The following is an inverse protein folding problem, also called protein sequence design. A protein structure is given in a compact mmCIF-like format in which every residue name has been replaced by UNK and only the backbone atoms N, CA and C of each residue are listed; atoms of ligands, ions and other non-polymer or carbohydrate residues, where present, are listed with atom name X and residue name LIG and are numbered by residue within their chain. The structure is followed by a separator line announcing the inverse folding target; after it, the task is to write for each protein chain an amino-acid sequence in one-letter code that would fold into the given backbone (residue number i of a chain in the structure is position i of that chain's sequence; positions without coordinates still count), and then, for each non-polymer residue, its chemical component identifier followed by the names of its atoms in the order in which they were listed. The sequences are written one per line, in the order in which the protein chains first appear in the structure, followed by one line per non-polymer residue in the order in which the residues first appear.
data_IF_654539316118
#
_entry.id   IF_654539316118
#
_cell.length_a   1.000
_cell.length_b   1.000
_cell.length_c   1.000
_cell.angle_alpha   90.00
_cell.angle_beta   90.00
_cell.angle_gamma   90.00
#
_symmetry.space_group_name_H-M   'P 1'
#
loop_
_entity.id
_entity.type
_entity.pdbx_description
1 polymer ?
#
# COMPACT_ATOMS: atom_id res chain seq x y z
N UNK A 1 -5.61 -10.63 7.82
CA UNK A 1 -5.45 -11.67 8.82
C UNK A 1 -5.72 -12.43 9.63
N UNK A 2 -6.54 -13.56 9.58
CA UNK A 2 -7.62 -14.16 10.58
C UNK A 2 -7.16 -13.61 11.69
N UNK A 3 -8.65 -12.43 12.57
CA UNK A 3 -7.97 -12.72 13.76
C UNK A 3 -7.59 -11.03 14.27
N UNK A 4 -6.85 -10.76 13.71
CA UNK A 4 -5.85 -9.70 13.74
C UNK A 4 -6.43 -8.40 14.35
N UNK A 5 -6.06 -7.93 15.69
CA UNK A 5 -6.96 -6.85 16.42
C UNK A 5 -7.69 -5.71 15.47
N UNK A 6 -6.59 -5.04 14.52
CA UNK A 6 -7.17 -4.22 13.60
C UNK A 6 -8.14 -4.57 12.44
N UNK A 7 -8.32 -6.02 12.64
CA UNK A 7 -9.42 -6.37 11.23
C UNK A 7 -10.44 -6.60 12.11
N UNK A 8 -10.80 -6.47 13.83
CA UNK A 8 -12.03 -6.84 14.43
C UNK A 8 -11.34 -7.91 15.14
N UNK A 9 -10.48 -8.75 15.11
CA UNK A 9 -9.76 -9.85 15.61
C UNK A 9 -9.99 -9.12 17.22
N UNK A 10 -8.60 -10.12 18.13
CA UNK A 10 -8.42 -9.87 19.20
C UNK A 10 -6.96 -10.22 19.47
N UNK A 11 -6.12 -10.45 18.61
CA UNK A 11 -4.80 -10.96 18.63
C UNK A 11 -3.68 -9.84 17.65
N UNK A 12 -2.56 -9.88 18.53
CA UNK A 12 -2.00 -8.92 17.77
C UNK A 12 -0.82 -9.50 17.31
N UNK A 13 -0.52 -11.16 17.08
CA UNK A 13 0.30 -11.61 16.47
C UNK A 13 -0.89 -12.52 16.05
N UNK A 14 -1.52 -12.58 14.56
CA UNK A 14 -2.69 -13.65 14.77
C UNK A 14 -2.33 -15.51 14.28
N UNK A 15 -1.02 -15.33 13.32
CA UNK A 15 -0.56 -16.19 13.16
C UNK A 15 0.74 -16.54 13.87
N UNK A 16 1.34 -18.29 14.02
CA UNK A 16 2.56 -18.68 14.42
C UNK A 16 3.64 -18.38 13.27
N UNK A 17 4.64 -18.28 13.56
CA UNK A 17 5.98 -18.19 12.36
C UNK A 17 6.14 -19.02 11.43
N UNK A 18 5.76 -20.58 11.45
CA UNK A 18 5.62 -21.67 10.77
C UNK A 18 4.24 -21.00 9.44
N UNK A 19 3.03 -20.74 9.71
CA UNK A 19 1.84 -20.34 9.15
C UNK A 19 2.62 -18.71 8.44
N UNK A 20 3.43 -17.70 9.34
CA UNK A 20 3.39 -16.64 8.09
C UNK A 20 4.40 -17.24 7.79
N UNK A 21 5.74 -18.28 7.24
CA UNK A 21 6.16 -18.33 6.48
C UNK A 21 5.47 -19.34 5.64
N UNK A 22 4.61 -20.07 5.84
CA UNK A 22 4.13 -20.42 4.30
C UNK A 22 3.20 -19.73 3.84
N UNK A 23 2.75 -18.46 4.80
CA UNK A 23 1.82 -17.59 3.48
C UNK A 23 2.51 -16.98 2.79
N UNK A 24 3.92 -16.28 3.25
CA UNK A 24 4.45 -15.59 2.19
C UNK A 24 5.50 -16.27 1.33
N UNK A 25 5.23 -17.94 1.11
CA UNK A 25 5.75 -18.55 0.34
C UNK A 25 4.37 -18.72 -0.62
N UNK A 26 3.44 -19.14 -0.36
CA UNK A 26 1.97 -18.82 -1.22
C UNK A 26 2.24 -17.44 -1.94
N UNK A 27 1.94 -16.89 -1.30
CA UNK A 27 1.94 -15.41 -1.99
C UNK A 27 2.88 -15.00 -3.02
N UNK A 28 3.84 -15.60 -2.57
CA UNK A 28 5.18 -15.88 -4.13
C UNK A 28 4.99 -16.05 -5.09
N UNK A 29 4.42 -17.94 -4.83
CA UNK A 29 4.11 -18.12 -5.87
C UNK A 29 3.15 -18.07 -6.81
N UNK A 30 1.92 -17.56 -5.99
CA UNK A 30 0.59 -16.69 -6.49
C UNK A 30 1.37 -15.30 -7.51
N UNK A 31 2.15 -14.92 -6.95
CA UNK A 31 2.83 -13.47 -7.42
C UNK A 31 3.47 -14.01 -9.07
N UNK A 32 4.53 -14.86 -8.96
CA UNK A 32 4.83 -15.92 -9.89
C UNK A 32 4.19 -16.22 -11.22
N UNK A 33 2.92 -16.97 -11.05
CA UNK A 33 1.96 -17.63 -11.66
C UNK A 33 0.81 -16.55 -12.44
N UNK A 34 1.05 -15.37 -11.98
CA UNK A 34 0.08 -14.05 -12.60
C UNK A 34 1.04 -13.55 -13.10
N UNK A 35 2.55 -13.49 -13.23
CA UNK A 35 3.35 -12.97 -14.44
C UNK A 35 3.60 -11.98 -14.56
N UNK A 36 3.10 -11.05 -13.71
CA UNK A 36 2.83 -9.45 -14.28
C UNK A 36 4.01 -8.64 -14.08
N UNK A 37 4.10 -7.89 -15.26
CA UNK A 37 5.56 -7.19 -15.39
C UNK A 37 5.51 -6.40 -14.41
N UNK A 38 4.67 -5.80 -13.46
CA UNK A 38 4.41 -4.77 -12.47
C UNK A 38 3.81 -5.65 -11.13
N UNK A 39 4.09 -5.70 -10.09
CA UNK A 39 3.34 -5.85 -8.68
C UNK A 39 3.88 -4.84 -7.69
N UNK A 40 2.74 -4.31 -7.21
CA UNK A 40 1.95 -3.46 -6.28
C UNK A 40 1.86 -4.45 -5.21
N UNK A 41 2.37 -4.32 -3.90
CA UNK A 41 2.38 -4.70 -2.54
C UNK A 41 2.10 -3.55 -1.32
N UNK A 42 0.98 -4.08 -0.46
CA UNK A 42 1.38 -2.91 0.36
C UNK A 42 1.27 -3.71 1.57
N UNK A 43 1.14 -3.12 2.93
CA UNK A 43 1.64 -3.64 4.44
C UNK A 43 2.92 -4.95 4.42
N UNK A 44 3.60 -4.77 3.44
CA UNK A 44 5.06 -5.82 3.46
C UNK A 44 6.00 -5.17 4.41
N UNK A 45 6.28 -6.35 5.62
CA UNK A 45 6.49 -5.66 6.71
C UNK A 45 7.81 -6.09 6.70
N UNK A 46 9.20 -5.07 7.29
CA UNK A 46 10.51 -5.26 7.42
C UNK A 46 10.88 -5.06 9.19
N UNK A 47 11.04 -6.62 9.16
CA UNK A 47 11.15 -6.70 11.22
C UNK A 47 10.14 -6.03 11.59
N UNK A 48 8.52 -6.02 11.64
CA UNK A 48 7.66 -5.91 12.55
C UNK A 48 7.63 -7.18 13.83
N UNK A 49 7.06 -6.80 15.60
CA UNK A 49 7.18 -7.70 15.66
C UNK A 49 5.47 -8.54 15.34
N UNK A 50 5.29 -7.93 14.55
CA UNK A 50 3.73 -8.23 14.25
C UNK A 50 3.81 -10.09 13.24
N UNK A 51 5.18 -9.66 12.71
CA UNK A 51 5.39 -10.85 11.61
C UNK A 51 7.04 -11.70 12.29
N UNK A 52 7.10 -11.56 13.52
CA UNK A 52 8.07 -12.30 13.86
C UNK A 52 9.69 -11.79 13.53
N UNK A 53 9.73 -10.35 13.54
CA UNK A 53 10.83 -9.75 12.38
C UNK A 53 11.44 -10.16 11.62
N UNK A 54 10.25 -11.12 10.64
CA UNK A 54 11.03 -11.03 9.19
C UNK A 54 11.14 -10.30 8.52
N UNK A 55 12.03 -10.38 7.74
CA UNK A 55 11.80 -9.29 6.57
C UNK A 55 11.30 -9.90 5.34
N UNK A 56 10.49 -9.70 5.26
CA UNK A 56 9.22 -10.15 4.25
C UNK A 56 9.50 -9.31 2.37
N UNK A 57 10.02 -8.21 2.60
CA UNK A 57 10.32 -7.32 1.71
C UNK A 57 12.04 -8.26 0.69
N UNK A 58 12.74 -8.83 1.99
CA UNK A 58 13.90 -9.38 1.95
C UNK A 58 13.63 -11.03 0.48
N UNK A 59 12.90 -11.87 1.59
CA UNK A 59 12.10 -12.89 1.18
C UNK A 59 11.72 -12.60 -0.36
N UNK A 60 10.67 -12.03 -0.24
CA UNK A 60 10.12 -11.95 -1.24
C UNK A 60 10.83 -11.57 -2.66
N UNK A 61 11.62 -10.64 -2.64
CA UNK A 61 12.92 -9.89 -3.37
C UNK A 61 13.98 -11.21 -4.16
N UNK A 62 13.82 -11.95 -3.34
CA UNK A 62 14.83 -13.16 -3.11
C UNK A 62 14.70 -13.84 -3.94
N UNK A 63 13.14 -14.00 -4.16
CA UNK A 63 12.75 -15.24 -5.13
C UNK A 63 12.08 -14.50 -6.56
N UNK A 64 12.61 -13.13 -6.69
CA UNK A 64 12.74 -12.53 -8.39
C UNK A 64 13.90 -12.10 -8.39
N UNK A 65 14.75 -12.52 -8.25
CA UNK A 65 15.97 -11.69 -8.51
C UNK A 65 16.08 -11.14 -9.83
N UNK A 66 15.39 -11.43 -11.02
CA UNK A 66 15.21 -10.57 -12.36
C UNK A 66 14.46 -9.20 -12.23
N UNK A 67 14.14 -9.56 -10.88
CA UNK A 67 13.44 -7.93 -10.83
C UNK A 67 13.70 -6.77 -10.06
N UNK A 68 13.33 -5.45 -10.14
CA UNK A 68 14.20 -5.00 -9.35
C UNK A 68 12.66 -4.22 -8.38
N UNK A 69 13.39 -4.63 -7.08
CA UNK A 69 12.59 -3.86 -5.75
C UNK A 69 12.37 -2.84 -5.52
N UNK A 70 11.49 -1.82 -5.02
CA UNK A 70 11.33 -0.75 -4.66
C UNK A 70 10.40 -0.71 -3.28
N UNK A 71 10.93 -0.47 -2.25
CA UNK A 71 10.43 0.26 -0.98
C UNK A 71 9.89 1.31 -0.10
N UNK A 72 8.78 1.85 0.26
CA UNK A 72 8.56 2.87 1.04
C UNK A 72 8.67 2.67 2.07
N UNK A 73 8.79 2.96 3.80
CA UNK A 73 8.14 2.87 4.63
C UNK A 73 6.74 3.50 4.69
N UNK A 74 5.49 3.27 5.21
CA UNK A 74 4.59 4.16 5.68
C UNK A 74 4.21 4.08 7.44
N UNK A 75 4.67 2.63 7.68
CA UNK A 75 4.50 2.41 9.22
C UNK A 75 5.87 2.23 9.41
N UNK A 76 6.31 3.14 10.73
CA UNK A 76 7.56 2.64 11.29
C UNK A 76 7.65 3.50 12.73
N UNK A 77 7.21 2.51 13.70
CA UNK A 77 7.37 3.01 14.88
C UNK A 77 8.23 2.00 15.73
N UNK A 78 9.04 2.55 16.58
CA UNK A 78 9.89 1.93 17.33
C UNK A 78 9.20 0.82 18.61
N UNK A 79 7.93 1.78 19.04
CA UNK A 79 7.36 0.73 20.18
C UNK A 79 5.36 1.46 20.02
N UNK A 80 4.38 0.89 19.94
CA UNK A 80 3.19 1.07 19.90
C UNK A 80 3.05 0.27 21.14
N UNK A 81 2.21 1.27 22.60
CA UNK A 81 1.75 0.32 23.67
C UNK A 81 0.34 -0.34 23.84
N UNK A 82 0.07 -0.26 22.65
CA UNK A 82 -1.46 -0.41 22.54
C UNK A 82 -1.70 -1.53 21.25
N UNK A 83 -3.01 -2.72 21.32
CA UNK A 83 -3.77 -2.42 22.33
C UNK A 83 -2.60 -3.33 23.48
N UNK A 84 -3.50 -4.48 24.40
CA UNK A 84 -2.65 -5.29 25.57
C UNK A 84 -2.93 -6.17 25.43
N UNK A 85 -2.21 -7.43 25.06
CA UNK A 85 -0.76 -7.08 24.91
C UNK A 85 -0.18 -5.78 23.59
N UNK A 86 0.90 -5.67 24.09
CA UNK A 86 1.54 -4.17 23.08
C UNK A 86 2.16 -4.74 21.75
N UNK A 87 1.70 -3.82 20.53
CA UNK A 87 1.82 -3.95 19.13
C UNK A 87 3.61 -4.31 19.00
N UNK A 88 3.91 -3.20 19.94
CA UNK A 88 5.61 -3.17 19.67
C UNK A 88 5.88 -2.66 18.95
N UNK A 89 7.42 -3.23 18.40
CA UNK A 89 7.55 -2.31 17.20
C UNK A 89 6.93 -2.77 15.34
N UNK A 90 6.48 -1.70 14.65
CA UNK A 90 6.28 -1.80 13.15
C UNK A 90 7.38 -1.41 12.54
N UNK A 91 7.49 -1.65 11.18
CA UNK A 91 8.10 -1.19 10.14
C UNK A 91 7.67 -2.16 9.15
N UNK A 92 6.61 -1.60 8.24
CA UNK A 92 5.69 -1.36 7.19
C UNK A 92 5.56 -1.11 5.99
N UNK A 93 5.57 -1.35 4.99
CA UNK A 93 5.62 -0.63 3.56
C UNK A 93 4.95 -0.30 2.48
N UNK A 94 5.06 -0.29 1.72
CA UNK A 94 4.56 -0.14 0.41
C UNK A 94 6.16 -0.93 -0.58
N UNK A 95 5.73 -1.70 -1.11
CA UNK A 95 6.72 -2.71 -1.87
C UNK A 95 6.52 -2.61 -3.99
N UNK A 96 7.39 -2.49 -4.76
CA UNK A 96 6.96 -2.80 -5.64
C UNK A 96 7.96 -3.50 -6.60
N UNK A 97 7.69 -4.74 -6.93
CA UNK A 97 8.26 -5.50 -8.06
C UNK A 97 8.54 -4.71 -9.31
N UNK A 98 9.54 -4.37 -10.91
CA UNK A 98 9.32 -4.59 -11.58
C UNK A 98 10.13 -5.67 -12.51
N UNK A 99 9.86 -5.99 -13.26
CA UNK A 99 11.15 -6.85 -14.65
C UNK A 99 10.97 -5.95 -15.57
N UNK A 100 10.63 -4.66 -15.85
CA UNK A 100 10.94 -3.65 -16.70
C UNK A 100 11.94 -2.51 -15.88
N UNK A 101 12.70 -1.74 -16.86
CA UNK A 101 13.69 -0.65 -16.42
C UNK A 101 13.16 0.18 -15.46
N UNK A 102 13.08 0.24 -14.40
CA UNK A 102 12.94 1.72 -13.90
C UNK A 102 14.16 2.56 -13.72
N UNK A 103 13.67 3.73 -13.64
CA UNK A 103 14.85 5.04 -13.70
C UNK A 103 14.90 5.34 -12.47
N UNK A 104 13.86 5.17 -12.14
CA UNK A 104 13.94 6.49 -10.60
C UNK A 104 12.53 5.73 -10.10
N UNK A 105 12.83 5.36 -8.20
CA UNK A 105 11.87 5.14 -7.57
C UNK A 105 11.92 6.41 -6.48
N UNK A 106 10.15 7.24 -6.10
CA UNK A 106 10.23 8.02 -4.81
C UNK A 106 9.17 7.94 -4.30
N UNK A 107 9.80 8.22 -2.61
CA UNK A 107 8.81 8.21 -1.62
C UNK A 107 8.08 9.49 -1.99
N UNK A 108 6.81 9.74 -1.88
CA UNK A 108 6.02 11.02 -1.61
C UNK A 108 4.89 10.69 -0.41
N UNK A 109 5.23 11.61 0.63
CA UNK A 109 4.54 11.39 1.45
C UNK A 109 3.06 12.31 1.40
N UNK A 110 2.10 11.54 2.57
CA UNK A 110 0.65 11.90 2.37
C UNK A 110 0.48 12.93 3.49
N UNK A 111 -0.76 13.78 3.31
CA UNK A 111 -1.13 14.07 4.35
C UNK A 111 -1.65 13.57 5.28
N UNK A 112 -0.99 13.56 6.44
CA UNK A 112 -1.48 12.40 7.94
C UNK A 112 -2.60 13.60 8.78
N UNK A 113 -3.51 12.86 8.98
CA UNK A 113 -4.38 13.15 10.28
C UNK A 113 -3.95 13.65 11.55
N UNK A 114 -2.92 12.53 11.80
CA UNK A 114 -2.22 12.58 13.61
C UNK A 114 -1.38 13.66 13.56
N UNK A 115 -1.68 14.23 14.87
CA UNK A 115 -0.84 15.08 15.33
C UNK A 115 -0.12 14.23 16.38
N UNK A 116 1.32 14.74 16.89
CA UNK A 116 2.20 14.59 17.99
C UNK A 116 1.12 15.00 19.29
N UNK A 117 1.45 13.75 20.04
CA UNK A 117 2.18 13.08 20.03
C UNK A 117 1.87 11.43 19.48
N UNK A 118 0.51 11.67 18.98
CA UNK A 118 -0.15 10.31 18.59
C UNK A 118 0.79 10.12 16.76
N UNK A 119 0.85 10.71 16.31
CA UNK A 119 2.22 10.89 15.15
C UNK A 119 3.14 9.99 14.70
N UNK A 120 3.43 9.72 16.11
CA UNK A 120 4.65 9.03 16.87
C UNK A 120 4.76 7.12 16.45
N UNK A 121 3.20 6.72 16.46
CA UNK A 121 3.04 5.66 16.97
C UNK A 121 1.64 5.19 15.48
N UNK A 122 1.53 6.37 14.79
CA UNK A 122 0.71 6.11 13.69
C UNK A 122 1.12 5.92 12.48
N UNK A 123 0.15 5.62 11.07
CA UNK A 123 1.19 5.40 9.81
C UNK A 123 1.16 7.05 9.12
N UNK A 124 2.39 7.22 8.43
CA UNK A 124 2.85 7.75 7.69
C UNK A 124 2.63 7.49 6.07
N UNK A 125 1.31 7.10 5.76
CA UNK A 125 1.16 6.92 4.32
C UNK A 125 2.31 7.90 3.26
N UNK A 126 2.25 6.80 2.21
CA UNK A 126 2.60 7.41 1.26
C UNK A 126 2.38 7.10 -0.09
N UNK A 127 3.24 7.35 -0.77
CA UNK A 127 2.77 7.18 -2.10
C UNK A 127 4.50 6.47 -2.68
N UNK A 128 4.59 5.65 -3.50
CA UNK A 128 5.55 5.40 -3.95
C UNK A 128 5.74 5.02 -5.71
N UNK A 129 6.29 6.28 -5.92
CA UNK A 129 6.01 6.42 -7.48
C UNK A 129 7.57 5.68 -8.28
N UNK A 130 7.30 5.22 -9.11
CA UNK A 130 8.18 4.34 -10.26
C UNK A 130 7.94 4.53 -11.09
N UNK A 131 9.40 5.34 -11.84
CA UNK A 131 8.92 6.53 -13.33
C UNK A 131 10.14 5.19 -14.59
N UNK A 132 9.27 4.85 -15.43
CA UNK A 132 9.98 4.02 -16.13
C UNK A 132 10.19 4.52 -17.42
N UNK A 133 11.57 4.68 -17.95
CA UNK A 133 11.52 4.69 -19.35
C UNK A 133 10.82 4.17 -20.68
N UNK A 134 10.19 5.13 -21.71
CA UNK A 134 9.57 4.85 -22.86
C UNK A 134 10.86 4.78 -23.71
N UNK A 135 10.99 3.98 -24.68
CA UNK A 135 11.89 3.34 -26.12
C UNK A 135 10.99 4.60 -27.07
N UNK A 136 12.08 5.00 -27.34
CA UNK A 136 12.40 5.69 -28.23
C UNK A 136 11.49 7.07 -28.05
N UNK A 137 10.80 7.77 -26.44
CA UNK A 137 10.02 8.76 -26.11
C UNK A 137 10.97 9.61 -25.05
N UNK A 138 10.73 10.91 -24.53
CA UNK A 138 11.26 11.77 -23.96
C UNK A 138 10.50 11.45 -22.65
N UNK A 139 8.86 10.84 -22.47
CA UNK A 139 7.77 10.45 -21.63
C UNK A 139 8.55 9.43 -20.92
N UNK A 140 8.07 9.13 -20.12
CA UNK A 140 7.85 7.95 -19.11
C UNK A 140 6.51 7.35 -18.15
N UNK A 141 6.35 6.47 -18.32
CA UNK A 141 5.27 5.47 -17.69
C UNK A 141 5.62 5.76 -15.98
N UNK A 142 4.70 6.04 -15.67
CA UNK A 142 4.60 6.79 -13.87
C UNK A 142 3.80 5.51 -13.36
N UNK A 143 4.39 4.86 -12.63
CA UNK A 143 3.32 3.69 -11.79
C UNK A 143 3.76 4.21 -10.59
N UNK A 144 2.85 4.40 -9.53
CA UNK A 144 1.88 4.80 -8.18
C UNK A 144 1.42 3.45 -7.08
N UNK A 145 2.11 2.78 -6.39
CA UNK A 145 2.18 1.92 -5.39
C UNK A 145 1.22 2.68 -4.29
N UNK A 146 0.09 2.90 -3.88
CA UNK A 146 -0.34 3.11 -2.69
C UNK A 146 -1.45 3.16 -1.89
N UNK A 147 -1.10 3.38 -0.25
CA UNK A 147 -2.02 2.54 0.82
C UNK A 147 -2.78 3.72 1.52
N UNK A 148 -3.69 4.02 1.21
CA UNK A 148 -4.62 5.12 1.24
C UNK A 148 -4.90 4.93 2.80
N UNK A 149 -5.48 6.24 3.52
CA UNK A 149 -6.30 6.30 4.68
C UNK A 149 -7.20 5.23 5.11
N UNK A 150 -7.82 4.35 6.53
CA UNK A 150 -8.65 3.73 6.21
C UNK A 150 -9.72 4.13 7.85
N UNK A 151 -8.51 4.69 8.74
CA UNK A 151 -9.61 4.92 10.14
C UNK A 151 -9.24 6.11 11.13
N UNK A 152 -9.48 7.15 9.72
CA UNK A 152 -9.84 8.59 10.15
C UNK A 152 -11.64 8.96 9.81
N UNK A 153 -11.83 9.91 10.10
CA UNK A 153 -13.00 10.49 10.36
C UNK A 153 -13.76 10.66 8.63
N UNK A 154 -13.27 10.80 7.77
CA UNK A 154 -12.99 10.61 6.14
C UNK A 154 -12.00 11.79 5.95
N UNK A 155 -12.04 13.46 6.78
CA UNK A 155 -10.76 14.17 6.22
C UNK A 155 -9.39 14.20 5.67
N UNK A 156 -8.57 12.73 6.16
CA UNK A 156 -7.31 12.86 6.04
C UNK A 156 -7.39 11.89 5.01
N UNK A 157 -8.47 11.36 4.41
CA UNK A 157 -8.71 10.25 3.24
C UNK A 157 -8.77 11.11 2.12
N UNK A 158 -9.51 12.08 2.19
CA UNK A 158 -10.12 13.10 1.21
C UNK A 158 -8.64 14.15 0.94
N UNK A 159 -7.92 14.51 1.96
CA UNK A 159 -6.80 15.16 1.62
C UNK A 159 -5.97 14.29 0.87
N UNK A 160 -5.91 13.27 1.56
CA UNK A 160 -4.76 12.05 0.75
C UNK A 160 -5.20 11.91 -0.79
N UNK A 161 -6.55 11.48 -1.27
CA UNK A 161 -7.08 11.38 -2.55
C UNK A 161 -6.60 12.57 -3.07
N UNK A 162 -7.06 13.55 -2.29
CA UNK A 162 -6.84 15.41 -3.45
C UNK A 162 -5.15 15.53 -3.72
N UNK A 163 -4.37 14.74 -2.88
CA UNK A 163 -3.06 14.88 -2.94
C UNK A 163 -2.59 13.95 -4.54
N UNK A 164 -2.90 12.93 -3.97
CA UNK A 164 -3.10 11.71 -5.28
C UNK A 164 -3.31 12.17 -7.16
N UNK A 165 -4.08 12.78 -6.71
CA UNK A 165 -5.23 13.46 -7.77
C UNK A 165 -3.91 15.05 -8.48
N UNK A 166 -3.50 15.31 -7.74
CA UNK A 166 -2.71 16.63 -7.85
C UNK A 166 -1.36 16.12 -8.41
N UNK A 167 -1.11 15.01 -7.91
CA UNK A 167 0.54 14.03 -8.13
C UNK A 167 0.35 13.38 -9.61
N UNK A 168 -0.72 12.80 -9.66
CA UNK A 168 -1.07 12.00 -11.32
C UNK A 168 -0.99 13.16 -12.29
N UNK A 169 -2.51 14.48 -12.14
CA UNK A 169 -2.26 15.56 -12.40
C UNK A 169 -0.65 16.25 -13.37
N UNK A 170 0.24 16.35 -12.39
CA UNK A 170 1.08 16.72 -12.27
C UNK A 170 2.57 16.02 -13.34
N UNK A 171 2.17 14.51 -13.31
CA UNK A 171 2.77 13.79 -14.09
C UNK A 171 2.24 13.94 -15.54
N UNK A 172 0.81 13.77 -15.63
CA UNK A 172 0.20 13.97 -17.11
C UNK A 172 0.75 15.37 -17.75
N UNK A 173 0.64 16.65 -16.73
CA UNK A 173 0.80 17.80 -17.93
C UNK A 173 1.89 17.36 -17.76
N UNK A 174 3.09 16.93 -17.66
CA UNK A 174 4.36 16.82 -17.78
C UNK A 174 4.49 16.01 -19.55
N UNK A 175 3.55 15.44 -19.69
CA UNK A 175 3.73 14.87 -20.67
C UNK A 175 3.61 12.81 -20.42
N UNK A 176 3.70 12.27 -19.13
CA UNK A 176 3.77 11.55 -18.98
C UNK A 176 2.78 10.83 -18.90
N UNK A 177 2.55 9.00 -18.96
CA UNK A 177 1.54 7.98 -18.79
C UNK A 177 1.77 7.56 -17.19
N UNK A 178 0.61 7.91 -16.43
CA UNK A 178 0.19 7.60 -15.46
C UNK A 178 -0.41 6.84 -14.58
N UNK A 179 -0.35 5.79 -14.15
CA UNK A 179 -0.97 4.77 -13.30
C UNK A 179 -0.96 4.37 -11.97
N UNK A 180 -2.18 4.73 -10.82
CA UNK A 180 -1.55 4.21 -9.79
C UNK A 180 -2.66 3.17 -9.39
N UNK A 181 -2.22 2.15 -8.50
CA UNK A 181 -2.44 1.56 -7.72
C UNK A 181 -2.55 0.84 -6.89
N UNK A 182 -2.94 -0.39 -5.41
CA UNK A 182 -2.80 -0.66 -4.54
C UNK A 182 -4.03 -0.27 -4.00
N UNK A 183 -4.40 0.06 -2.29
CA UNK A 183 -5.21 -0.20 -1.56
C UNK A 183 -5.56 0.97 -1.15
N UNK A 184 -7.17 1.71 -1.85
CA UNK A 184 -7.42 2.67 -1.85
C UNK A 184 -8.17 3.38 -0.40
N UNK A 185 -8.70 1.94 0.22
CA UNK A 185 -9.46 1.88 1.12
C UNK A 185 -10.67 2.40 1.32
N UNK A 186 -11.28 2.27 0.21
CA UNK A 186 -12.42 2.75 -0.74
C UNK A 186 -12.83 2.47 -2.06
N UNK A 187 -14.42 2.28 -1.89
CA UNK A 187 -14.96 1.35 -3.37
C UNK A 187 -15.12 2.85 -4.39
N UNK A 188 -14.97 2.18 -5.74
CA UNK A 188 -14.97 3.37 -7.08
C UNK A 188 -16.29 3.34 -7.43
N UNK A 189 -16.80 4.61 -7.30
CA UNK A 189 -18.28 5.31 -8.05
C UNK A 189 -18.26 4.56 -9.05
N UNK A 190 -19.42 3.90 -9.27
CA UNK A 190 -20.30 3.09 -10.42
C UNK A 190 -19.26 1.87 -10.55
N UNK A 191 -18.90 1.23 -9.31
CA UNK A 191 -18.91 -0.17 -8.84
C UNK A 191 -20.20 -1.38 -8.24
N UNK A 192 -20.48 -1.98 -8.78
CA UNK A 192 -21.48 -2.26 -8.28
C UNK A 192 -20.95 -3.79 -6.85
N UNK A 193 -21.48 -3.13 -5.77
CA UNK A 193 -20.25 -3.53 -4.31
C UNK A 193 -21.03 -4.90 -4.12
N UNK A 194 -23.11 -4.90 -4.76
CA UNK A 194 -23.51 -6.07 -4.22
C UNK A 194 -23.06 -7.38 -4.99
N UNK A 195 -22.44 -7.37 -5.94
CA UNK A 195 -21.76 -8.65 -6.67
C UNK A 195 -20.30 -8.84 -6.05
N UNK A 196 -20.35 -8.48 -5.03
CA UNK A 196 -19.07 -8.88 -4.21
C UNK A 196 -19.58 -8.86 -2.51
N UNK A 197 -18.93 -10.53 -1.75
CA UNK A 197 -19.10 -10.68 -0.98
C UNK A 197 -18.54 -9.48 0.15
N UNK A 198 -19.66 -8.95 0.87
CA UNK A 198 -19.00 -8.12 1.75
C UNK A 198 -18.57 -8.96 3.15
N UNK A 199 -17.12 -9.03 3.96
CA UNK A 199 -17.09 -9.43 4.66
C UNK A 199 -17.79 -9.17 5.96
N UNK A 200 -17.56 -9.74 7.30
CA UNK A 200 -18.58 -10.25 8.31
C UNK A 200 -18.99 -8.62 8.39
N UNK A 201 -20.65 -8.78 8.79
CA UNK A 201 -21.31 -7.48 9.36
C UNK A 201 -21.05 -6.80 10.32
N UNK A 202 -20.34 -5.61 10.46
CA UNK A 202 -20.00 -4.93 12.02
C UNK A 202 -18.33 -4.07 11.89
N UNK A 203 -17.51 -4.84 11.17
CA UNK A 203 -16.61 -3.95 10.82
C UNK A 203 -16.13 -2.73 10.09
N UNK A 204 -15.48 -2.27 9.82
CA UNK A 204 -15.15 -0.74 8.93
C UNK A 204 -15.81 -1.26 7.49
N UNK A 205 -16.36 0.20 7.11
CA UNK A 205 -17.16 0.51 6.02
C UNK A 205 -15.86 1.15 5.06
N UNK A 206 -15.44 0.51 3.75
CA UNK A 206 -15.06 1.44 2.59
C UNK A 206 -16.22 2.56 2.56
N UNK A 207 -15.24 4.06 3.12
CA UNK A 207 -15.64 4.92 1.65
C UNK A 207 -15.74 5.35 0.32
N UNK A 208 -16.38 6.20 -0.28
CA UNK A 208 -16.64 6.44 -1.75
C UNK A 208 -15.00 6.93 -2.50
N UNK A 209 -14.64 6.14 -3.32
CA UNK A 209 -13.75 6.99 -3.92
C UNK A 209 -14.40 8.08 -5.44
N UNK A 210 -14.85 9.13 -5.66
CA UNK A 210 -15.38 9.61 -6.22
C UNK A 210 -14.65 9.43 -7.86
N UNK A 211 -14.87 8.97 -8.70
CA UNK A 211 -13.59 8.67 -10.25
C UNK A 211 -14.22 10.17 -11.29
N UNK A 212 -15.15 11.10 -10.86
CA UNK A 212 -16.03 11.94 -11.63
C UNK A 212 -14.94 13.05 -11.83
N UNK A 213 -14.07 13.46 -10.41
CA UNK A 213 -12.85 14.47 -10.43
C UNK A 213 -11.41 13.60 -11.61
N UNK A 214 -11.38 12.59 -11.31
CA UNK A 214 -10.70 11.61 -12.73
C UNK A 214 -10.62 11.83 -13.87
N UNK A 215 -12.42 11.74 -14.38
CA UNK A 215 -12.52 12.45 -15.85
C UNK A 215 -12.31 13.65 -16.51
N UNK A 216 -12.68 14.65 -15.90
CA UNK A 216 -13.02 16.14 -15.90
C UNK A 216 -11.28 16.28 -16.13
N UNK A 217 -10.11 15.61 -15.35
CA UNK A 217 -9.23 16.38 -15.55
C UNK A 217 -8.00 15.33 -16.38
N UNK A 218 -8.68 15.03 -16.68
CA UNK A 218 -8.13 13.96 -17.32
C UNK A 218 -8.71 13.48 -19.17
N UNK A 219 -9.59 14.17 -19.27
CA UNK A 219 -10.50 13.93 -20.33
C UNK A 219 -9.99 14.66 -21.63
#
# INVERSE_FOLDING_TARGET
TADFFMDGGTKVVSQTKEEMNVNVSKITQELRDEGADITLLQEVDRKSYRSYNVDEEDVISGMFPDRLSSFAYNHKALFIPYPIPPLRNVAAGLMSLSGLKVESAERISLPSPFKWPGSTCNLKRCLLALRLPISGSEKKLVVINLHLEAYDDGAGREAQNKYLIETMKKEYEAGNYVVAGGDFNQTFSGVDVGKYEVGATGVWKPGLFDTKELRDDFS
#
